data_IF_636767693168
#
_entry.id   IF_636767693168
#
_cell.length_a   1.000
_cell.length_b   1.000
_cell.length_c   1.000
_cell.angle_alpha   90.00
_cell.angle_beta   90.00
_cell.angle_gamma   90.00
#
_symmetry.space_group_name_H-M   'P 1'
#
loop_
_entity.id
_entity.type
_entity.pdbx_description
1 polymer ?
#
# COMPACT_ATOMS: atom_id res chain seq x y z
N UNK A 1 27.12 9.94 1.66
CA UNK A 1 26.62 9.58 0.61
C UNK A 1 25.48 10.58 0.00
N UNK A 2 25.76 11.23 -1.10
CA UNK A 2 25.32 12.19 -2.34
C UNK A 2 23.93 11.73 -3.04
N UNK A 3 22.47 12.70 -2.78
CA UNK A 3 21.30 12.30 -3.22
C UNK A 3 21.65 11.97 -5.16
N UNK A 4 22.54 12.12 -5.38
CA UNK A 4 22.86 11.39 -6.99
C UNK A 4 23.11 9.94 -7.20
N UNK A 5 23.51 9.12 -5.67
CA UNK A 5 23.45 6.88 -6.31
C UNK A 5 22.57 7.36 -6.09
N UNK A 6 21.39 7.68 -4.74
CA UNK A 6 20.14 7.25 -5.34
C UNK A 6 19.18 7.38 -6.69
N UNK A 7 19.31 8.12 -6.97
CA UNK A 7 19.23 8.59 -8.51
C UNK A 7 19.78 7.69 -9.75
N UNK A 8 21.06 6.81 -9.65
CA UNK A 8 21.28 6.25 -10.42
C UNK A 8 20.85 4.50 -10.23
N UNK A 9 20.45 4.85 -8.96
CA UNK A 9 19.55 3.12 -8.97
C UNK A 9 18.14 3.37 -9.32
N UNK A 10 17.18 4.81 -9.29
CA UNK A 10 16.22 4.61 -9.88
C UNK A 10 16.40 4.73 -11.70
N UNK A 11 16.86 5.34 -12.37
CA UNK A 11 17.59 5.48 -13.63
C UNK A 11 17.74 3.69 -14.00
N UNK A 12 18.64 2.89 -13.30
CA UNK A 12 18.77 1.62 -13.55
C UNK A 12 17.52 0.77 -13.41
N UNK A 13 16.82 1.13 -12.48
CA UNK A 13 15.23 0.29 -12.03
C UNK A 13 14.35 0.78 -13.36
N UNK A 14 14.22 1.74 -13.90
CA UNK A 14 13.72 2.11 -14.88
C UNK A 14 13.94 1.68 -16.15
N UNK A 15 15.54 0.96 -16.60
CA UNK A 15 15.99 0.00 -17.75
C UNK A 15 15.44 -1.42 -17.82
N UNK A 16 15.65 -2.21 -16.85
CA UNK A 16 16.18 -3.65 -16.73
C UNK A 16 14.94 -4.66 -16.77
N UNK A 17 14.04 -3.97 -16.05
CA UNK A 17 12.59 -4.98 -15.40
C UNK A 17 11.26 -4.14 -16.02
N UNK A 18 11.12 -3.17 -16.09
CA UNK A 18 10.00 -2.71 -16.09
C UNK A 18 9.40 -2.01 -17.70
N UNK A 19 10.70 -1.51 -18.60
CA UNK A 19 10.26 -1.42 -20.12
C UNK A 19 9.44 -1.82 -20.47
N UNK A 20 9.09 -3.19 -20.57
CA UNK A 20 7.76 -3.73 -20.90
C UNK A 20 6.22 -2.94 -20.27
N UNK A 21 5.98 -2.94 -19.06
CA UNK A 21 4.89 -2.52 -18.31
C UNK A 21 4.59 -0.44 -18.71
N UNK A 22 5.96 -0.35 -19.16
CA UNK A 22 6.11 1.34 -19.32
C UNK A 22 6.81 1.64 -20.95
N UNK A 23 5.97 0.83 -21.86
CA UNK A 23 6.31 0.87 -23.13
C UNK A 23 5.17 1.59 -23.70
N UNK A 24 5.30 2.78 -24.28
CA UNK A 24 4.75 3.61 -25.33
C UNK A 24 3.61 4.12 -25.17
N UNK A 25 3.57 5.31 -24.04
CA UNK A 25 2.69 6.62 -24.78
C UNK A 25 2.49 7.07 -23.03
N UNK A 26 2.93 6.96 -22.03
CA UNK A 26 2.67 7.21 -20.37
C UNK A 26 4.01 8.23 -20.38
N UNK A 27 3.90 9.31 -20.39
CA UNK A 27 4.61 10.32 -20.02
C UNK A 27 4.75 10.37 -18.28
N UNK A 28 5.45 10.41 -17.23
CA UNK A 28 5.34 10.68 -15.98
C UNK A 28 5.06 12.13 -15.69
N UNK A 29 4.56 11.96 -14.47
CA UNK A 29 4.28 13.42 -13.78
C UNK A 29 5.91 14.14 -13.96
N UNK A 30 5.47 15.12 -13.68
CA UNK A 30 6.54 16.20 -14.07
C UNK A 30 7.44 16.45 -12.30
N UNK A 31 6.49 16.03 -11.30
CA UNK A 31 6.73 15.80 -9.80
C UNK A 31 7.44 14.48 -9.50
N UNK A 32 7.70 13.44 -10.50
CA UNK A 32 8.00 12.37 -10.43
C UNK A 32 9.32 12.06 -9.28
N UNK A 33 10.54 12.88 -9.81
CA UNK A 33 11.88 12.71 -9.15
C UNK A 33 11.51 13.07 -7.52
N UNK A 34 11.16 14.39 -7.16
CA UNK A 34 11.04 14.51 -6.04
C UNK A 34 9.73 13.78 -5.40
N UNK A 35 8.51 13.23 -5.84
CA UNK A 35 7.88 12.35 -5.14
C UNK A 35 8.77 11.18 -4.41
N UNK A 36 9.41 10.54 -5.52
CA UNK A 36 9.92 9.50 -5.24
C UNK A 36 11.40 9.53 -4.24
N UNK A 37 11.90 10.69 -4.23
CA UNK A 37 12.84 10.68 -2.89
C UNK A 37 12.37 11.07 -1.74
N UNK A 38 10.75 11.95 -1.63
CA UNK A 38 10.10 11.67 -0.29
C UNK A 38 9.60 10.64 0.07
N UNK A 39 8.99 9.72 -0.59
CA UNK A 39 8.42 8.39 -0.70
C UNK A 39 9.76 7.65 0.34
N UNK A 40 10.82 7.15 -0.60
CA UNK A 40 11.88 7.05 -0.09
C UNK A 40 12.61 7.61 1.34
N UNK A 41 11.97 8.53 1.14
CA UNK A 41 12.42 8.81 3.05
C UNK A 41 11.58 8.60 4.11
N UNK A 42 10.16 8.99 3.85
CA UNK A 42 8.68 8.70 4.43
C UNK A 42 9.13 6.63 4.89
N UNK A 43 9.26 5.70 3.92
CA UNK A 43 9.03 4.61 3.90
C UNK A 43 10.34 4.17 4.56
N UNK A 44 11.52 4.79 5.25
CA UNK A 44 13.02 4.08 5.57
C UNK A 44 12.66 4.38 7.45
N UNK A 45 11.46 5.53 7.56
CA UNK A 45 10.88 5.84 9.06
C UNK A 45 10.35 4.42 9.69
N UNK A 46 9.44 3.89 9.18
CA UNK A 46 9.21 2.62 9.37
C UNK A 46 9.89 1.29 9.30
N UNK A 47 11.37 1.26 9.08
CA UNK A 47 11.92 0.36 9.26
C UNK A 47 11.46 -1.25 8.66
N UNK A 48 11.87 -0.97 7.75
CA UNK A 48 11.84 -2.48 6.64
C UNK A 48 12.49 -2.21 5.02
N UNK A 49 13.10 -1.15 4.76
CA UNK A 49 13.59 -1.21 3.29
C UNK A 49 15.08 -2.11 3.77
N UNK A 50 15.56 -3.12 3.15
CA UNK A 50 16.37 -3.46 2.28
C UNK A 50 16.37 -2.37 1.30
N UNK A 51 18.08 -2.23 0.71
CA UNK A 51 18.01 -1.21 -0.06
C UNK A 51 17.68 -1.76 -1.79
N UNK A 52 17.47 -2.64 -1.90
CA UNK A 52 17.11 -3.18 -2.76
C UNK A 52 15.67 -3.11 -3.42
N UNK A 53 14.61 -2.89 -2.56
CA UNK A 53 13.33 -2.91 -2.29
C UNK A 53 12.81 -1.43 -2.82
N UNK A 54 13.36 -0.92 -3.59
CA UNK A 54 12.50 0.36 -4.15
C UNK A 54 11.27 0.02 -4.08
N UNK A 55 10.27 -0.01 -3.72
CA UNK A 55 8.53 -0.53 -4.26
C UNK A 55 7.98 0.01 -5.45
N UNK A 56 8.24 -0.95 -6.23
CA UNK A 56 7.60 -0.85 -7.31
C UNK A 56 6.12 -0.03 -7.64
N UNK A 57 5.40 0.04 -6.69
CA UNK A 57 4.22 0.34 -6.73
C UNK A 57 4.32 2.04 -6.57
N UNK A 58 5.20 2.49 -5.46
CA UNK A 58 5.69 4.20 -5.45
C UNK A 58 6.39 4.78 -7.22
N UNK A 59 6.80 4.20 -7.84
CA UNK A 59 7.15 4.49 -9.29
C UNK A 59 6.52 4.37 -10.06
N UNK A 60 5.27 3.83 -10.11
CA UNK A 60 3.98 3.69 -10.79
C UNK A 60 2.47 4.79 -10.92
N UNK A 61 2.83 5.62 -9.42
CA UNK A 61 1.81 6.36 -8.71
C UNK A 61 2.58 7.62 -10.31
N UNK A 62 3.40 8.41 -10.59
CA UNK A 62 3.26 9.21 -11.29
C UNK A 62 2.81 8.92 -12.87
N UNK A 63 3.24 8.14 -13.14
CA UNK A 63 2.51 7.22 -14.36
C UNK A 63 0.71 7.66 -14.54
N UNK A 64 0.07 7.19 -13.64
CA UNK A 64 -1.15 7.16 -13.23
C UNK A 64 -2.02 8.60 -12.79
N UNK A 65 -0.70 9.46 -12.46
CA UNK A 65 -1.28 10.80 -12.10
C UNK A 65 -0.46 11.62 -12.85
N UNK A 66 0.02 11.26 -14.14
CA UNK A 66 0.75 11.85 -15.27
C UNK A 66 0.30 13.51 -15.12
N UNK A 67 -1.05 13.86 -14.99
CA UNK A 67 -1.56 14.91 -15.14
C UNK A 67 -1.57 16.10 -13.60
N UNK A 68 -1.25 15.68 -12.71
CA UNK A 68 -1.09 15.93 -11.29
C UNK A 68 -0.48 17.11 -11.27
N UNK A 69 -1.00 18.28 -10.97
CA UNK A 69 -0.63 19.36 -10.69
C UNK A 69 0.14 19.84 -9.91
N UNK A 70 -0.10 19.24 -8.40
CA UNK A 70 0.56 19.16 -7.00
C UNK A 70 1.52 17.95 -6.28
N UNK A 71 2.74 18.51 -6.00
CA UNK A 71 3.39 17.44 -5.64
C UNK A 71 3.18 16.87 -4.09
N UNK A 72 2.33 17.48 -3.78
CA UNK A 72 1.89 17.13 -2.21
C UNK A 72 0.74 15.88 -2.20
N UNK A 73 0.06 15.94 -3.32
CA UNK A 73 -1.48 15.42 -3.90
C UNK A 73 -0.61 14.23 -4.01
N UNK A 74 0.07 14.29 -5.48
CA UNK A 74 0.91 13.13 -5.65
C UNK A 74 1.61 12.05 -4.68
N UNK A 75 2.47 12.85 -3.60
CA UNK A 75 3.06 12.40 -2.86
C UNK A 75 2.21 11.47 -1.82
N UNK A 76 0.81 11.95 -1.24
CA UNK A 76 -0.46 11.39 -0.64
C UNK A 76 -0.74 10.47 -0.98
N UNK A 77 -1.01 10.11 -2.35
CA UNK A 77 -1.52 8.76 -3.11
C UNK A 77 -0.31 8.02 -3.06
N UNK A 78 0.99 8.41 -3.28
CA UNK A 78 1.98 7.51 -3.15
C UNK A 78 1.95 6.84 -1.55
N UNK A 79 1.70 8.24 -0.87
CA UNK A 79 1.78 7.06 1.08
C UNK A 79 0.77 6.05 0.75
N UNK A 80 -0.72 6.51 0.23
CA UNK A 80 -1.78 5.43 -0.02
C UNK A 80 -1.25 3.89 -0.48
N UNK A 81 -0.89 4.19 -1.80
CA UNK A 81 -0.20 3.10 -2.94
C UNK A 81 0.52 2.07 -2.32
N UNK A 82 1.48 3.03 -1.48
CA UNK A 82 3.10 2.20 -0.75
C UNK A 82 1.93 1.54 0.51
N UNK A 83 1.68 2.10 1.66
CA UNK A 83 0.61 1.43 2.05
C UNK A 83 -0.26 0.44 2.10
N UNK A 84 -0.84 0.40 0.71
CA UNK A 84 -1.78 -0.99 0.71
C UNK A 84 -0.84 -2.20 -0.09
N UNK A 85 0.07 -1.55 -0.76
CA UNK A 85 1.35 -2.60 -0.82
C UNK A 85 2.39 -3.56 0.48
N UNK A 86 2.31 -2.27 1.60
CA UNK A 86 3.07 -2.64 2.51
C UNK A 86 2.02 -4.14 3.13
N UNK A 87 1.00 -3.37 3.48
CA UNK A 87 -0.35 -3.97 4.02
C UNK A 87 0.00 -5.50 3.53
N UNK A 88 -0.59 -5.56 2.37
CA UNK A 88 -0.25 -7.02 1.38
C UNK A 88 0.85 -7.91 1.70
N UNK A 89 2.12 -6.99 2.03
CA UNK A 89 3.48 -8.17 2.55
C UNK A 89 3.10 -8.19 3.88
N UNK A 90 2.21 -7.83 4.59
CA UNK A 90 2.53 -7.92 6.50
C UNK A 90 1.36 -9.36 6.55
N UNK A 91 0.42 -8.95 5.51
CA UNK A 91 -0.42 -10.14 5.17
C UNK A 91 -0.51 -11.35 4.55
N UNK A 92 0.63 -11.39 3.52
CA UNK A 92 1.30 -13.00 3.20
C UNK A 92 2.41 -13.05 3.96
N UNK A 93 3.09 -12.25 4.89
CA UNK A 93 3.78 -13.06 6.13
C UNK A 93 3.04 -13.93 7.02
N UNK A 94 1.89 -13.65 7.78
CA UNK A 94 0.76 -14.27 8.13
C UNK A 94 0.87 -15.65 7.80
N UNK A 95 0.45 -15.41 6.21
CA UNK A 95 -0.15 -16.77 5.34
C UNK A 95 1.31 -17.58 5.41
N UNK A 96 2.17 -17.48 5.39
CA UNK A 96 3.36 -18.07 5.48
C UNK A 96 3.58 -18.91 6.24
N UNK A 97 3.29 -17.85 7.40
CA UNK A 97 3.31 -18.62 8.68
C UNK A 97 2.21 -19.54 9.20
N UNK A 98 1.28 -19.85 8.22
CA UNK A 98 0.01 -21.04 8.09
C UNK A 98 -0.50 -20.55 9.69
N UNK A 99 -1.19 -19.17 10.58
CA UNK A 99 -1.35 -18.58 11.84
C UNK A 99 -2.39 -18.13 11.03
N UNK A 100 -4.23 -18.37 11.08
CA UNK A 100 -5.19 -17.99 11.42
C UNK A 100 -5.22 -16.44 12.33
N UNK A 101 -4.67 -16.63 13.63
CA UNK A 101 -4.42 -15.72 14.80
C UNK A 101 -3.82 -14.86 14.52
N UNK A 102 -2.52 -14.98 13.72
CA UNK A 102 -1.63 -13.89 13.27
C UNK A 102 -2.57 -12.60 12.18
N UNK A 103 -3.09 -13.78 11.16
CA UNK A 103 -3.85 -12.34 10.63
C UNK A 103 -4.73 -12.04 11.18
N UNK A 104 -5.97 -12.80 12.05
CA UNK A 104 -6.58 -11.86 12.61
C UNK A 104 -6.25 -11.00 13.72
N UNK A 105 -5.46 -11.29 14.63
CA UNK A 105 -4.93 -10.19 15.35
C UNK A 105 -4.22 -8.71 14.71
N UNK A 106 -3.25 -9.05 13.19
CA UNK A 106 -2.88 -8.34 12.66
C UNK A 106 -4.27 -7.43 12.12
N UNK A 107 -5.26 -7.75 11.76
CA UNK A 107 -6.45 -7.34 11.05
C UNK A 107 -7.49 -6.35 12.27
N UNK A 108 -7.52 -6.85 13.35
CA UNK A 108 -8.02 -6.52 14.76
C UNK A 108 -7.19 -5.53 15.16
N UNK A 109 -5.54 -5.30 15.04
CA UNK A 109 -4.80 -4.03 15.80
C UNK A 109 -4.99 -2.97 14.45
N UNK A 110 -5.18 -3.21 13.02
CA UNK A 110 -5.28 -2.24 11.87
C UNK A 110 -6.95 -1.62 12.21
N UNK A 111 -7.41 -2.46 12.66
CA UNK A 111 -9.22 -1.92 12.60
C UNK A 111 -9.27 -0.92 13.75
N UNK A 112 -8.43 -1.16 14.91
CA UNK A 112 -8.70 -0.57 16.41
C UNK A 112 -7.59 0.65 16.28
N UNK A 113 -6.50 0.81 15.17
CA UNK A 113 -5.78 1.71 15.06
C UNK A 113 -6.52 2.54 14.61
N UNK A 114 -7.18 2.38 13.22
CA UNK A 114 -8.17 3.29 12.43
C UNK A 114 -9.57 3.69 13.10
N UNK A 115 -9.98 3.09 14.13
CA UNK A 115 -11.45 3.89 14.94
C UNK A 115 -10.87 4.82 16.19
N UNK A 116 -9.86 4.61 16.80
CA UNK A 116 -9.55 5.11 18.00
C UNK A 116 -8.13 6.37 17.32
N UNK A 117 -7.98 6.26 16.32
CA UNK A 117 -6.58 7.31 15.71
C UNK A 117 -5.02 6.83 16.81
N UNK A 118 -5.00 5.70 17.53
CA UNK A 118 -3.96 5.05 18.16
C UNK A 118 -3.43 3.71 18.02
N UNK A 119 -2.31 3.69 18.13
CA UNK A 119 -1.21 2.44 17.47
C UNK A 119 -0.61 2.31 18.64
N UNK A 120 0.09 1.11 18.97
CA UNK A 120 1.47 0.72 19.29
C UNK A 120 2.71 1.35 18.55
N UNK A 121 3.53 1.89 19.09
CA UNK A 121 4.40 2.27 18.23
C UNK A 121 5.58 1.65 17.59
N UNK A 122 5.54 0.14 17.97
CA UNK A 122 6.51 -0.90 17.53
C UNK A 122 4.88 -1.59 16.36
N UNK A 123 4.36 -1.31 16.27
CA UNK A 123 2.98 -1.44 15.18
C UNK A 123 3.32 -0.68 14.04
N UNK A 124 4.36 -1.05 13.12
CA UNK A 124 4.67 -0.31 12.21
C UNK A 124 3.24 0.05 10.90
N UNK A 125 2.43 -1.30 11.00
CA UNK A 125 1.68 -1.23 9.88
C UNK A 125 0.72 -0.44 10.31
N UNK A 126 0.20 -0.55 11.61
CA UNK A 126 -0.56 0.61 12.21
C UNK A 126 -0.24 2.17 12.20
N UNK A 127 0.82 2.43 12.51
CA UNK A 127 1.11 3.89 12.50
C UNK A 127 1.79 3.97 11.14
N UNK A 128 1.69 3.43 10.22
CA UNK A 128 1.52 3.85 8.78
C UNK A 128 -0.05 4.38 8.25
N UNK A 129 -0.54 3.27 8.63
CA UNK A 129 -2.10 3.70 8.52
C UNK A 129 -2.74 4.77 9.13
N UNK A 130 -1.92 5.56 10.19
CA UNK A 130 -2.50 6.40 11.12
C UNK A 130 -2.06 8.07 10.29
N UNK A 131 -0.55 7.50 10.05
CA UNK A 131 -0.06 8.76 9.03
C UNK A 131 -0.83 8.71 7.83
N UNK A 132 -1.07 8.30 6.80
CA UNK A 132 -2.07 8.18 5.65
C UNK A 132 -3.66 8.83 5.84
N UNK A 133 -4.79 8.00 7.21
CA UNK A 133 -5.51 9.08 7.40
C UNK A 133 -5.28 10.20 7.77
N UNK A 134 -4.38 10.85 8.98
CA UNK A 134 -3.94 12.13 8.97
C UNK A 134 -4.32 12.53 7.74
N UNK A 135 -3.47 12.50 6.78
CA UNK A 135 -3.34 13.12 5.42
C UNK A 135 -4.52 13.04 4.88
N UNK A 136 -5.23 11.90 4.69
CA UNK A 136 -6.22 12.05 3.94
C UNK A 136 -7.45 13.13 4.83
N UNK A 137 -7.43 13.02 5.93
CA UNK A 137 -8.67 13.49 6.88
C UNK A 137 -8.37 15.40 6.62
N UNK A 138 -7.03 15.65 6.49
CA UNK A 138 -7.18 16.67 5.62
C UNK A 138 -7.34 17.13 5.06
N UNK A 139 -7.68 16.83 3.62
CA UNK A 139 -8.16 17.00 2.06
C UNK A 139 -9.33 16.22 1.55
N UNK A 140 -10.00 15.53 2.48
CA UNK A 140 -11.12 14.33 1.78
C UNK A 140 -12.39 14.92 2.80
N UNK A 141 -14.24 14.82 2.55
CA UNK A 141 -14.92 14.60 3.17
C UNK A 141 -15.13 13.77 4.27
N UNK A 142 -15.98 13.98 4.96
CA UNK A 142 -16.32 12.92 6.28
C UNK A 142 -17.25 11.81 5.11
N UNK A 143 -17.77 12.22 4.20
CA UNK A 143 -18.44 10.92 3.69
C UNK A 143 -17.29 10.26 3.03
N UNK A 144 -15.75 10.87 2.08
CA UNK A 144 -15.37 10.11 1.49
C UNK A 144 -14.63 9.10 2.58
N UNK A 145 -14.35 9.72 3.70
CA UNK A 145 -13.30 8.94 4.60
C UNK A 145 -14.26 8.00 5.42
N UNK A 146 -15.47 7.95 5.59
CA UNK A 146 -16.28 6.63 6.02
C UNK A 146 -16.73 5.51 4.47
N UNK A 147 -16.86 6.06 3.81
CA UNK A 147 -16.29 5.31 2.74
C UNK A 147 -15.03 4.17 2.24
N UNK A 148 -13.65 5.35 2.64
CA UNK A 148 -12.49 4.83 2.72
C UNK A 148 -12.36 3.84 3.83
N UNK A 149 -12.47 4.24 4.99
CA UNK A 149 -12.68 3.37 5.97
C UNK A 149 -13.39 1.97 6.05
N UNK A 150 -14.57 2.18 5.23
CA UNK A 150 -15.24 0.83 4.93
C UNK A 150 -14.34 -0.06 4.67
N UNK A 151 -13.93 0.36 2.67
CA UNK A 151 -13.39 -0.55 2.22
C UNK A 151 -12.00 -1.24 2.76
N UNK A 152 -11.21 -0.19 3.90
CA UNK A 152 -10.60 -0.94 4.37
C UNK A 152 -11.01 -2.30 5.50
N UNK A 153 -11.98 -2.14 6.29
CA UNK A 153 -12.73 -2.98 6.60
C UNK A 153 -12.58 -4.22 5.93
N UNK A 154 -13.54 -4.37 4.88
CA UNK A 154 -13.87 -4.96 3.33
C UNK A 154 -12.67 -5.79 3.16
N UNK A 155 -11.76 -5.16 2.65
CA UNK A 155 -10.21 -5.53 2.30
C UNK A 155 -9.74 -6.73 3.71
N UNK A 156 -9.90 -6.13 4.84
CA UNK A 156 -9.41 -7.43 5.85
C UNK A 156 -10.16 -8.30 6.37
N UNK A 157 -11.58 -8.27 5.70
CA UNK A 157 -12.49 -9.01 6.18
C UNK A 157 -11.82 -10.15 5.12
N UNK A 158 -11.77 -9.69 3.50
CA UNK A 158 -11.90 -10.87 2.74
C UNK A 158 -10.53 -11.23 2.68
N UNK A 159 -9.06 -10.21 2.90
CA UNK A 159 -8.30 -11.29 3.74
C UNK A 159 -8.20 -12.88 4.84
N UNK A 160 -8.68 -12.04 5.92
CA UNK A 160 -9.32 -13.46 6.70
C UNK A 160 -10.23 -14.34 6.09
N UNK A 161 -11.11 -14.26 5.24
CA UNK A 161 -11.77 -15.03 4.74
C UNK A 161 -10.91 -15.98 3.53
N UNK A 162 -10.55 -15.23 2.84
CA UNK A 162 -9.73 -15.85 1.56
C UNK A 162 -8.48 -17.12 2.29
N UNK A 163 -8.01 -16.84 3.14
CA UNK A 163 -6.67 -17.29 3.89
C UNK A 163 -7.33 -18.42 4.84
N UNK A 164 -8.12 -18.09 5.91
CA UNK A 164 -8.32 -18.69 6.71
C UNK A 164 -9.50 -19.68 6.38
N UNK A 165 -10.24 -19.64 6.00
CA UNK A 165 -11.23 -20.79 5.21
C UNK A 165 -11.04 -21.14 4.11
N UNK A 166 -9.91 -21.23 2.91
CA UNK A 166 -9.88 -21.54 1.82
C UNK A 166 -8.67 -21.72 2.04
N UNK A 167 -7.67 -20.85 1.86
CA UNK A 167 -6.17 -21.23 1.54
C UNK A 167 -5.75 -22.52 2.65
N UNK A 168 -5.70 -21.88 4.47
CA UNK A 168 -5.25 -22.97 5.31
C UNK A 168 -5.62 -23.97 5.27
N UNK A 169 -6.73 -24.18 4.69
CA UNK A 169 -7.62 -25.26 5.01
C UNK A 169 -7.53 -26.47 3.21
N UNK A 170 -6.35 -25.88 2.58
CA UNK A 170 -6.30 -26.42 1.43
C UNK A 170 -7.77 -26.60 0.23
N UNK A 171 -8.28 -25.28 0.31
CA UNK A 171 -9.83 -25.43 -0.28
C UNK A 171 -9.87 -24.97 -1.40
N UNK A 172 -10.25 -24.75 -2.58
CA UNK A 172 -10.67 -24.39 -3.47
C UNK A 172 -11.64 -23.04 -3.59
N UNK A 173 -11.64 -22.30 -4.34
CA UNK A 173 -12.80 -21.01 -4.22
C UNK A 173 -13.06 -21.31 -5.36
N UNK A 174 -14.55 -21.51 -5.58
CA UNK A 174 -15.45 -21.41 -6.89
C UNK A 174 -15.18 -19.92 -7.45
N UNK A 175 -15.18 -19.87 -9.17
CA UNK A 175 -15.19 -18.78 -9.56
C UNK A 175 -16.40 -17.58 -9.02
N UNK A 176 -17.50 -18.18 -8.54
CA UNK A 176 -18.19 -17.28 -8.32
C UNK A 176 -18.20 -16.44 -7.24
N UNK A 177 -17.99 -17.47 -6.16
CA UNK A 177 -17.70 -17.17 -4.60
C UNK A 177 -15.97 -16.81 -4.48
N UNK A 178 -15.29 -16.38 -5.57
CA UNK A 178 -13.88 -15.71 -5.75
C UNK A 178 -14.60 -14.34 -6.00
N UNK A 179 -15.31 -13.83 -7.22
CA UNK A 179 -15.30 -12.68 -7.72
C UNK A 179 -16.35 -11.67 -6.33
N UNK A 180 -17.35 -12.35 -5.97
CA UNK A 180 -18.39 -12.42 -4.66
C UNK A 180 -16.98 -11.85 -3.76
N UNK A 181 -16.03 -12.20 -3.06
CA UNK A 181 -15.19 -11.85 -1.99
C UNK A 181 -14.13 -11.36 -2.53
N UNK A 182 -13.53 -11.45 -3.87
CA UNK A 182 -12.47 -10.14 -4.61
C UNK A 182 -12.66 -9.18 -4.80
N UNK A 183 -14.43 -8.53 -5.13
CA UNK A 183 -14.56 -7.67 -5.78
C UNK A 183 -15.83 -6.62 -5.29
N UNK A 184 -16.38 -7.40 -4.11
CA UNK A 184 -17.23 -6.79 -3.04
C UNK A 184 -17.55 -5.37 -3.45
N UNK A 185 -18.40 -5.06 -4.55
CA UNK A 185 -19.01 -3.95 -5.06
C UNK A 185 -19.93 -3.07 -4.25
N UNK A 186 -19.19 -2.34 -3.46
CA UNK A 186 -19.77 -1.27 -2.72
C UNK A 186 -19.89 -0.04 -3.35
#
# INVERSE_FOLDING_TARGET
MTTLSLLKSTEEFGNSRFRPLFNKGMNPCPHREWVLQEMTKWSKEFSHYSEKSTPYAMAFVPYLYSSCKSKQRLLNVGKWVEFITYLDNDMERARRERSPELLRELTDKLLNAMETGRCDQTFNSGRRLLEVVDVLEGHMDEHWMSNMRQYLRDVFATHVTIHCDYWLKDRFIPYDEYNDIRLQES
#
